data_IF_742511034250
#
_entry.id   IF_742511034250
#
_cell.length_a   1.000
_cell.length_b   1.000
_cell.length_c   1.000
_cell.angle_alpha   90.00
_cell.angle_beta   90.00
_cell.angle_gamma   90.00
#
_symmetry.space_group_name_H-M   'P 1'
#
loop_
_entity.id
_entity.type
_entity.pdbx_description
1 polymer ?
#
# COMPACT_ATOMS: atom_id res chain seq x y z
N UNK A 1 -26.65 26.32 -11.43
CA UNK A 1 -25.57 25.94 -11.51
C UNK A 1 -25.15 25.36 -12.78
N UNK A 2 -24.92 26.24 -13.60
CA UNK A 2 -24.53 25.74 -15.08
C UNK A 2 -23.54 24.67 -15.37
N UNK A 3 -24.16 23.97 -16.56
CA UNK A 3 -22.95 22.73 -17.02
C UNK A 3 -21.70 22.96 -17.11
N UNK A 4 -21.21 24.16 -17.01
CA UNK A 4 -20.42 24.90 -17.92
C UNK A 4 -19.21 25.31 -16.48
N UNK A 5 -20.02 26.14 -15.59
CA UNK A 5 -19.21 25.73 -14.05
C UNK A 5 -18.56 24.40 -13.81
N UNK A 6 -19.67 23.92 -13.42
CA UNK A 6 -18.98 22.28 -13.34
C UNK A 6 -18.23 21.58 -13.92
N UNK A 7 -17.73 21.88 -15.14
CA UNK A 7 -15.86 21.71 -15.92
C UNK A 7 -15.36 22.19 -15.42
N UNK A 8 -15.05 23.43 -15.44
CA UNK A 8 -14.17 24.75 -14.93
C UNK A 8 -13.54 24.08 -13.34
N UNK A 9 -14.79 24.21 -12.12
CA UNK A 9 -13.84 23.76 -11.15
C UNK A 9 -13.81 22.16 -11.34
N UNK A 10 -14.30 20.96 -12.11
CA UNK A 10 -13.55 19.80 -12.33
C UNK A 10 -12.12 20.65 -12.66
N UNK A 11 -11.69 20.91 -13.33
CA UNK A 11 -10.79 21.18 -13.78
C UNK A 11 -9.82 21.37 -13.40
N UNK A 12 -10.21 22.85 -12.28
CA UNK A 12 -9.45 23.43 -11.51
C UNK A 12 -9.36 22.64 -10.08
N UNK A 13 -10.07 21.62 -10.00
CA UNK A 13 -9.80 20.66 -8.39
C UNK A 13 -8.80 19.64 -9.45
N UNK A 14 -9.02 19.11 -10.44
CA UNK A 14 -7.72 18.32 -11.26
C UNK A 14 -6.48 18.68 -11.59
N UNK A 15 -6.64 20.29 -11.90
CA UNK A 15 -5.03 20.86 -11.71
C UNK A 15 -4.57 20.91 -10.70
N UNK A 16 -5.26 21.57 -9.11
CA UNK A 16 -4.90 21.31 -7.91
C UNK A 16 -3.94 20.25 -7.88
N UNK A 17 -4.50 19.30 -8.18
CA UNK A 17 -3.89 17.69 -7.65
C UNK A 17 -2.98 17.56 -8.15
N UNK A 18 -2.73 17.87 -9.34
CA UNK A 18 -1.18 17.83 -10.49
C UNK A 18 -0.13 18.61 -9.85
N UNK A 19 -0.81 19.91 -9.23
CA UNK A 19 0.19 21.34 -8.98
C UNK A 19 1.59 20.67 -7.90
N UNK A 20 2.37 20.23 -7.96
CA UNK A 20 3.26 19.95 -7.42
C UNK A 20 3.55 20.81 -5.98
N UNK A 21 3.48 20.55 -4.72
CA UNK A 21 3.89 21.32 -4.19
C UNK A 21 5.54 21.40 -3.69
N UNK A 22 6.19 22.82 -3.71
CA UNK A 22 7.46 23.15 -3.60
C UNK A 22 7.22 22.96 -1.56
N UNK A 23 8.33 22.22 -1.17
CA UNK A 23 9.35 22.60 0.10
C UNK A 23 10.30 23.06 -0.17
N UNK A 24 10.20 23.91 0.89
CA UNK A 24 11.71 24.52 0.68
C UNK A 24 12.53 23.03 1.62
N UNK A 25 13.71 22.94 1.49
CA UNK A 25 15.05 22.27 2.14
C UNK A 25 14.55 22.30 3.28
N UNK A 26 14.47 23.35 4.24
CA UNK A 26 14.42 23.14 5.85
C UNK A 26 13.34 22.58 5.87
N UNK A 27 11.87 22.93 5.17
CA UNK A 27 10.42 22.69 5.57
C UNK A 27 10.48 20.77 5.46
N UNK A 28 11.18 20.40 4.53
CA UNK A 28 11.65 19.11 4.18
C UNK A 28 12.24 18.01 5.18
N UNK A 29 13.17 19.17 5.56
CA UNK A 29 13.48 18.56 6.51
C UNK A 29 12.80 18.32 7.64
N UNK A 30 12.27 18.97 8.33
CA UNK A 30 11.33 19.20 9.51
C UNK A 30 10.55 18.10 9.76
N UNK A 31 9.62 18.31 8.48
CA UNK A 31 8.61 16.78 7.66
C UNK A 31 9.55 15.51 8.46
N UNK A 32 10.81 15.54 7.79
CA UNK A 32 10.85 14.10 7.40
C UNK A 32 11.64 13.74 9.30
N UNK A 33 11.38 14.80 9.83
CA UNK A 33 11.77 14.37 11.25
C UNK A 33 10.31 13.49 12.10
N UNK A 34 9.31 14.54 11.29
CA UNK A 34 7.97 14.40 11.97
C UNK A 34 6.98 12.63 11.45
N UNK A 35 7.37 13.07 10.00
CA UNK A 35 6.92 11.39 9.04
C UNK A 35 8.13 11.18 8.50
N UNK A 36 8.46 9.98 8.51
CA UNK A 36 9.48 9.26 7.85
C UNK A 36 9.01 8.91 6.34
N UNK A 37 7.32 8.62 6.14
CA UNK A 37 7.34 8.55 5.27
C UNK A 37 7.88 9.56 3.96
N UNK A 38 7.97 11.17 4.23
CA UNK A 38 8.29 11.80 3.52
C UNK A 38 9.82 11.38 2.67
N UNK A 39 10.35 10.58 3.42
CA UNK A 39 11.71 10.41 2.47
C UNK A 39 11.84 8.62 1.92
N UNK A 40 10.50 7.67 2.65
CA UNK A 40 10.60 6.39 2.38
C UNK A 40 10.63 6.35 1.11
N UNK A 41 10.70 5.16 0.36
CA UNK A 41 10.91 4.50 -0.92
C UNK A 41 9.84 4.26 -1.20
N UNK A 42 9.78 3.88 -2.85
CA UNK A 42 8.36 3.31 -2.88
C UNK A 42 7.99 2.10 -2.60
N UNK A 43 8.65 0.73 -2.30
CA UNK A 43 8.67 -0.16 -1.40
C UNK A 43 7.98 -0.21 -0.34
N UNK A 44 9.25 0.63 0.66
CA UNK A 44 8.46 0.71 1.58
C UNK A 44 7.14 1.88 2.09
N UNK A 45 6.32 2.61 1.22
CA UNK A 45 5.06 3.27 1.01
C UNK A 45 4.38 2.06 0.72
N UNK A 46 4.40 0.95 -0.48
CA UNK A 46 3.63 -0.25 -0.37
C UNK A 46 3.67 -1.41 0.88
N UNK A 47 4.82 -1.23 1.46
CA UNK A 47 4.49 -2.09 2.95
C UNK A 47 3.75 -1.19 4.01
N UNK A 48 3.64 0.05 4.33
CA UNK A 48 3.21 0.64 4.68
C UNK A 48 1.54 0.37 4.43
N UNK A 49 1.22 0.54 2.85
CA UNK A 49 0.00 0.74 2.29
C UNK A 49 -0.94 -0.77 2.42
N UNK A 50 0.05 -1.97 2.51
CA UNK A 50 -0.43 -3.00 2.68
C UNK A 50 -0.99 -3.47 3.79
N UNK A 51 0.09 -3.02 5.17
CA UNK A 51 -0.30 -3.24 6.25
C UNK A 51 0.49 -4.15 6.80
N UNK A 52 0.28 -4.39 8.09
CA UNK A 52 0.74 -5.93 9.13
C UNK A 52 -0.46 -6.84 8.95
N UNK A 53 -0.16 -8.35 8.53
CA UNK A 53 -0.67 -9.31 8.41
C UNK A 53 -1.77 -9.70 9.83
N UNK A 54 -2.88 -10.32 9.66
CA UNK A 54 -3.69 -11.19 11.06
C UNK A 54 -3.33 -12.04 10.44
N UNK A 55 -2.93 -13.12 11.24
CA UNK A 55 -2.52 -14.46 11.45
C UNK A 55 -3.96 -15.40 11.99
N UNK A 56 -4.73 -15.87 10.71
CA UNK A 56 -6.00 -15.97 10.81
C UNK A 56 -5.89 -18.07 10.44
N UNK A 57 -6.57 -19.08 11.85
CA UNK A 57 -6.66 -20.40 12.21
C UNK A 57 -7.54 -20.50 11.37
N UNK A 58 -7.63 -20.98 9.67
CA UNK A 58 -8.83 -21.63 8.68
C UNK A 58 -9.41 -22.45 9.37
N UNK A 59 -8.76 -23.37 10.70
CA UNK A 59 -9.34 -24.87 10.88
C UNK A 59 -10.61 -24.27 11.71
N UNK A 60 -10.84 -23.28 12.45
CA UNK A 60 -12.15 -22.41 13.55
C UNK A 60 -12.94 -22.08 12.29
N UNK A 61 -13.20 -21.88 10.71
CA UNK A 61 -13.67 -21.73 9.82
C UNK A 61 -13.94 -22.81 8.62
N UNK A 62 -15.42 -23.05 8.99
CA UNK A 62 -15.79 -24.25 8.17
C UNK A 62 -15.84 -24.16 6.29
N UNK A 63 -15.25 -22.70 5.89
CA UNK A 63 -14.85 -22.35 4.80
C UNK A 63 -13.94 -22.11 4.50
N UNK A 64 -12.57 -21.72 5.19
CA UNK A 64 -11.65 -21.57 5.07
C UNK A 64 -10.77 -22.55 5.37
N UNK A 65 -11.37 -23.43 6.34
CA UNK A 65 -10.66 -24.73 6.33
C UNK A 65 -10.65 -25.49 4.88
N UNK A 66 -11.91 -25.44 4.32
CA UNK A 66 -11.83 -25.83 2.96
C UNK A 66 -10.73 -25.65 1.86
N UNK A 67 -11.28 -24.32 1.82
CA UNK A 67 -10.06 -23.33 1.04
C UNK A 67 -8.63 -23.88 1.15
N UNK A 68 -8.01 -23.82 2.61
CA UNK A 68 -6.80 -23.36 2.98
C UNK A 68 -6.40 -24.75 3.44
N UNK A 69 -7.28 -25.83 3.59
CA UNK A 69 -7.01 -27.27 3.99
C UNK A 69 -6.42 -26.91 5.40
N UNK A 70 -7.41 -26.19 6.81
CA UNK A 70 -7.29 -26.00 7.59
C UNK A 70 -5.89 -25.50 8.15
N UNK A 71 -4.61 -24.66 6.95
CA UNK A 71 -3.44 -24.82 7.51
C UNK A 71 -3.85 -22.69 8.07
N UNK A 72 -2.54 -22.32 8.72
CA UNK A 72 -2.96 -20.89 9.10
C UNK A 72 -2.08 -20.07 8.19
N UNK A 73 -2.75 -19.13 7.79
CA UNK A 73 -3.08 -18.27 6.61
C UNK A 73 -2.33 -16.69 7.54
N UNK A 74 -1.76 -15.74 6.71
CA UNK A 74 -1.87 -14.47 6.81
C UNK A 74 -2.44 -13.57 5.71
N UNK A 75 -3.43 -12.81 6.50
CA UNK A 75 -4.34 -11.79 5.63
C UNK A 75 -4.14 -10.66 6.33
N UNK A 76 -3.73 -9.63 4.88
CA UNK A 76 -3.31 -8.39 4.86
C UNK A 76 -4.49 -7.23 5.27
N UNK A 77 -4.56 -6.41 5.29
CA UNK A 77 -5.19 -5.66 5.23
C UNK A 77 -6.27 -5.42 3.86
N UNK A 78 -5.16 -4.38 3.25
CA UNK A 78 -5.26 -3.97 1.84
C UNK A 78 -5.92 -5.56 1.05
N UNK A 79 -5.90 -6.08 1.15
CA UNK A 79 -6.33 -7.54 0.69
C UNK A 79 -7.44 -8.80 1.40
N UNK A 80 -8.25 -8.00 2.67
CA UNK A 80 -9.13 -8.85 2.76
C UNK A 80 -10.25 -9.36 2.26
N UNK A 81 -10.22 -8.84 0.77
CA UNK A 81 -11.51 -9.80 0.27
C UNK A 81 -11.07 -10.10 -0.78
N UNK A 82 -10.24 -10.69 -0.58
CA UNK A 82 -9.18 -11.95 -1.81
C UNK A 82 -8.99 -12.81 -1.03
N UNK A 83 -10.22 -14.24 -1.38
CA UNK A 83 -9.91 -15.39 -1.34
C UNK A 83 -9.29 -16.43 -1.89
N UNK A 84 -8.97 -17.37 -1.51
CA UNK A 84 -8.03 -18.13 -2.06
C UNK A 84 -6.36 -17.98 -2.34
N UNK A 85 -5.82 -16.60 -2.74
CA UNK A 85 -4.91 -15.94 -3.22
C UNK A 85 -4.03 -15.88 -2.27
N UNK A 86 -4.20 -16.16 -0.85
CA UNK A 86 -3.37 -15.85 0.06
C UNK A 86 -1.78 -15.92 0.17
N UNK A 87 -1.52 -17.06 -0.06
CA UNK A 87 -0.22 -18.06 -0.56
C UNK A 87 0.46 -16.89 -1.93
N UNK A 88 -0.35 -16.31 -2.66
CA UNK A 88 0.32 -15.69 -4.07
C UNK A 88 0.77 -14.03 -3.26
N UNK A 89 -0.63 -13.58 -2.52
CA UNK A 89 -0.58 -12.71 -1.69
C UNK A 89 1.03 -12.40 -1.23
N UNK A 90 1.31 -13.54 -0.23
CA UNK A 90 2.32 -13.60 0.63
C UNK A 90 3.16 -13.09 -0.04
N UNK A 91 3.92 -14.08 -0.76
CA UNK A 91 4.88 -14.15 -1.99
C UNK A 91 5.19 -12.74 -3.05
N UNK A 92 3.98 -11.93 -3.48
CA UNK A 92 4.32 -10.60 -3.34
C UNK A 92 4.18 -9.47 -2.33
N UNK A 93 3.98 -10.01 -1.11
CA UNK A 93 4.22 -8.84 0.06
C UNK A 93 5.76 -9.29 0.65
N UNK A 94 6.50 -10.53 0.18
CA UNK A 94 7.70 -11.12 0.12
C UNK A 94 8.61 -10.16 -0.99
N UNK A 95 8.63 -9.83 -1.61
CA UNK A 95 8.63 -8.85 -2.60
C UNK A 95 9.04 -7.61 -2.32
N UNK A 96 7.96 -6.79 -2.19
CA UNK A 96 8.25 -5.50 -1.03
C UNK A 96 9.06 -5.39 0.31
N UNK A 97 8.83 -6.49 0.83
CA UNK A 97 9.61 -6.03 2.19
C UNK A 97 11.11 -6.18 2.17
N UNK A 98 11.30 -7.40 1.22
CA UNK A 98 12.83 -7.39 0.32
C UNK A 98 13.30 -6.41 0.02
N UNK A 99 12.44 -5.72 -1.02
CA UNK A 99 12.92 -3.94 -2.17
C UNK A 99 13.21 -2.79 -0.53
N UNK A 100 12.10 -3.12 0.17
CA UNK A 100 12.02 -2.34 1.29
C UNK A 100 13.71 -1.85 2.09
N UNK A 101 14.02 -3.20 2.06
CA UNK A 101 14.87 -3.92 3.17
C UNK A 101 16.32 -3.47 2.09
N UNK A 102 16.57 -2.82 1.30
CA UNK A 102 17.38 -2.70 -0.04
C UNK A 102 18.01 -3.97 -0.47
N UNK A 103 17.15 -5.25 -0.52
CA UNK A 103 17.78 -6.40 -1.30
C UNK A 103 17.62 -6.28 -2.51
N UNK A 104 18.74 -7.47 -3.34
CA UNK A 104 18.23 -7.38 -4.81
C UNK A 104 16.71 -7.06 -5.27
N UNK A 105 15.84 -7.21 -4.79
CA UNK A 105 14.41 -7.32 -4.98
C UNK A 105 14.13 -5.67 -5.53
N UNK A 106 14.50 -4.83 -5.24
CA UNK A 106 15.19 -3.31 -5.27
C UNK A 106 15.08 -2.97 -6.60
N UNK A 107 15.84 -3.39 -7.14
CA UNK A 107 16.41 -3.33 -8.73
C UNK A 107 15.10 -4.04 -9.79
N UNK A 108 14.30 -4.85 -9.13
CA UNK A 108 13.50 -5.51 -10.05
C UNK A 108 12.11 -5.24 -10.04
N UNK A 109 11.86 -4.56 -8.67
CA UNK A 109 10.64 -3.86 -8.39
C UNK A 109 10.50 -2.21 -8.24
N UNK A 110 9.90 -1.74 -8.78
CA UNK A 110 9.54 -0.06 -8.52
C UNK A 110 11.23 0.26 -7.94
#
# INVERSE_FOLDING_TARGET
>A
MTPKEEIFDLYAKSYDRLRQSRLSLKEFLEGCRADPMLYAGAAERMMSAIGEPELVDSSKDQRLGRIFLNRTIKIYPAFKDFYGLEETIERIVGFFRHAAQGLEERKQIL
#
